data_IF_127795157850
#
_entry.id   IF_127795157850
#
_cell.length_a   1.000
_cell.length_b   1.000
_cell.length_c   1.000
_cell.angle_alpha   90.00
_cell.angle_beta   90.00
_cell.angle_gamma   90.00
#
_symmetry.space_group_name_H-M   'P 1'
#
loop_
_entity.id
_entity.type
_entity.pdbx_description
1 polymer ?
#
# COMPACT_ATOMS: atom_id res chain seq x y z
N UNK A 1 11.26 15.25 14.46
CA UNK A 1 11.39 14.52 12.94
C UNK A 1 11.27 13.31 13.62
N UNK A 2 9.60 12.45 12.98
CA UNK A 2 9.52 10.92 13.01
C UNK A 2 10.07 10.47 11.66
N UNK A 3 11.10 10.05 11.36
CA UNK A 3 12.08 9.04 10.69
C UNK A 3 10.56 8.52 9.73
N UNK A 4 10.75 8.27 8.82
CA UNK A 4 9.37 7.24 8.35
C UNK A 4 8.08 7.85 7.91
N UNK A 5 7.52 9.26 8.25
CA UNK A 5 6.34 9.73 7.62
C UNK A 5 6.03 9.88 6.43
N UNK A 6 4.81 9.86 5.56
CA UNK A 6 4.23 9.93 4.50
C UNK A 6 4.51 11.19 4.32
N UNK A 7 4.83 12.22 4.70
CA UNK A 7 5.04 13.45 4.01
C UNK A 7 6.75 13.71 3.79
N UNK A 8 7.53 12.90 4.86
CA UNK A 8 9.05 13.23 4.37
C UNK A 8 9.14 12.29 3.10
N UNK A 9 8.47 11.14 2.93
CA UNK A 9 8.21 10.08 1.58
C UNK A 9 7.81 11.08 0.27
N UNK A 10 7.10 11.91 0.56
CA UNK A 10 6.31 12.76 -0.39
C UNK A 10 7.26 14.09 -0.49
N UNK A 11 8.02 14.17 -0.13
CA UNK A 11 8.73 15.19 -0.05
C UNK A 11 10.51 14.64 -0.48
N UNK A 12 10.59 13.84 -0.41
CA UNK A 12 11.94 12.97 -1.06
C UNK A 12 11.12 12.53 -2.48
N UNK A 13 10.08 12.19 -2.92
CA UNK A 13 9.79 11.94 -4.01
C UNK A 13 9.67 13.34 -5.35
N UNK A 14 9.03 14.52 -4.22
CA UNK A 14 9.43 15.39 -5.40
C UNK A 14 10.72 15.17 -5.69
N UNK A 15 11.15 15.29 -4.76
CA UNK A 15 12.97 16.26 -4.92
C UNK A 15 13.77 14.88 -5.88
N UNK A 16 13.62 13.31 -5.75
CA UNK A 16 14.21 12.24 -6.83
C UNK A 16 13.51 13.08 -8.36
N UNK A 17 12.59 13.41 -8.35
CA UNK A 17 11.42 13.32 -9.97
C UNK A 17 12.02 14.78 -10.51
N UNK A 18 12.44 16.09 -9.84
CA UNK A 18 12.93 16.95 -10.15
C UNK A 18 14.68 17.21 -10.77
N UNK A 19 14.85 16.27 -9.74
CA UNK A 19 16.77 16.04 -9.59
C UNK A 19 16.82 15.19 -11.14
N UNK A 20 15.56 14.29 -12.02
CA UNK A 20 15.62 13.54 -12.98
C UNK A 20 14.45 13.77 -13.77
N UNK A 21 14.49 14.90 -14.56
CA UNK A 21 13.49 15.06 -15.69
C UNK A 21 13.17 14.34 -16.77
N UNK A 22 14.28 13.24 -17.21
CA UNK A 22 14.45 12.60 -18.11
C UNK A 22 13.27 11.46 -17.53
N UNK A 23 13.23 11.01 -16.38
CA UNK A 23 12.14 10.11 -15.76
C UNK A 23 10.85 9.95 -15.99
N UNK A 24 10.54 11.27 -16.55
CA UNK A 24 8.69 11.28 -16.94
C UNK A 24 8.75 10.51 -18.15
N UNK A 25 10.09 10.17 -19.05
CA UNK A 25 9.60 9.33 -20.25
C UNK A 25 10.33 7.96 -20.09
N UNK A 26 10.52 7.29 -18.81
CA UNK A 26 10.91 6.15 -18.17
C UNK A 26 9.98 5.22 -17.76
N UNK A 27 9.79 4.41 -18.66
CA UNK A 27 8.24 3.50 -17.99
C UNK A 27 8.73 2.92 -16.50
N UNK A 28 9.74 3.04 -15.75
CA UNK A 28 9.94 2.59 -14.25
C UNK A 28 10.46 3.47 -13.64
N UNK A 29 9.97 4.68 -13.67
CA UNK A 29 11.08 5.87 -13.37
C UNK A 29 11.12 6.22 -11.36
N UNK A 30 12.68 5.79 -11.19
CA UNK A 30 12.77 6.26 -9.49
C UNK A 30 11.43 6.38 -8.73
N UNK A 31 11.07 7.47 -9.16
CA UNK A 31 10.19 8.53 -7.87
C UNK A 31 9.15 7.88 -8.37
N UNK A 32 8.29 7.16 -9.32
CA UNK A 32 6.98 6.57 -9.73
C UNK A 32 7.27 5.17 -8.54
N UNK A 33 8.12 4.49 -8.81
CA UNK A 33 8.10 3.22 -7.72
C UNK A 33 7.95 3.79 -6.20
N UNK A 34 8.60 4.96 -5.84
CA UNK A 34 8.46 6.11 -4.65
C UNK A 34 6.53 5.91 -4.49
N UNK A 35 6.59 6.71 -5.25
CA UNK A 35 4.83 7.69 -5.17
C UNK A 35 4.28 5.86 -5.38
N UNK A 36 4.42 4.68 -5.88
CA UNK A 36 3.40 3.62 -5.82
C UNK A 36 3.34 3.57 -3.84
N UNK A 37 4.68 3.07 -3.29
CA UNK A 37 4.88 3.40 -2.00
C UNK A 37 3.88 3.68 -1.54
N UNK A 38 4.07 5.14 -1.51
CA UNK A 38 3.35 6.57 -0.72
C UNK A 38 1.87 6.14 -0.77
N UNK A 39 1.14 5.69 -2.27
CA UNK A 39 -0.55 6.21 -2.16
C UNK A 39 -0.68 4.45 -1.80
N UNK A 40 0.11 3.48 -1.26
CA UNK A 40 0.03 2.26 -0.97
C UNK A 40 -0.27 2.76 0.94
N UNK A 41 0.39 3.66 1.44
CA UNK A 41 0.57 3.96 2.55
C UNK A 41 -0.63 5.03 2.83
N UNK A 42 -0.89 5.51 1.87
CA UNK A 42 -2.00 6.85 1.68
C UNK A 42 -3.60 6.30 1.66
N UNK A 43 -3.89 4.56 1.52
CA UNK A 43 -5.33 4.47 1.17
C UNK A 43 -6.02 4.41 2.32
N UNK A 44 -7.06 4.68 2.67
CA UNK A 44 -7.93 4.13 3.67
C UNK A 44 -8.37 3.24 3.55
N UNK A 45 -8.13 1.99 4.36
CA UNK A 45 -8.69 0.57 4.23
C UNK A 45 -10.03 0.87 5.17
N UNK A 46 -10.87 0.24 4.15
CA UNK A 46 -12.36 0.51 4.88
C UNK A 46 -11.87 -1.09 5.84
N UNK A 47 -12.69 -1.79 7.10
CA UNK A 47 -12.57 -2.73 7.91
C UNK A 47 -13.07 -3.85 6.88
N UNK A 48 -12.58 -5.15 6.75
CA UNK A 48 -12.84 -6.55 6.29
C UNK A 48 -14.05 -6.82 6.16
N UNK A 49 -14.70 -6.69 5.26
CA UNK A 49 -16.59 -6.84 5.76
C UNK A 49 -16.16 -8.41 5.55
N UNK A 50 -16.01 -9.22 7.08
CA UNK A 50 -16.20 -10.49 6.68
C UNK A 50 -17.75 -11.16 6.60
N UNK A 51 -19.22 -10.11 6.33
CA UNK A 51 -20.38 -10.55 6.18
C UNK A 51 -20.40 -10.78 4.71
N UNK A 52 -19.83 -10.19 4.00
CA UNK A 52 -19.56 -10.13 2.26
C UNK A 52 -20.10 -11.72 1.77
N UNK A 53 -19.92 -12.66 2.26
CA UNK A 53 -20.76 -14.21 1.44
C UNK A 53 -21.18 -14.85 2.79
N UNK A 54 -22.16 -14.44 2.86
CA UNK A 54 -23.30 -15.17 4.17
C UNK A 54 -23.04 -16.79 4.34
N UNK A 55 -22.77 -16.83 2.74
CA UNK A 55 -22.98 -18.96 2.69
C UNK A 55 -21.68 -19.11 3.11
N UNK A 56 -20.36 -18.56 3.40
CA UNK A 56 -19.15 -18.64 4.19
C UNK A 56 -19.63 -18.99 5.52
N UNK A 57 -19.08 -20.00 6.33
CA UNK A 57 -18.89 -20.13 7.56
C UNK A 57 -17.52 -19.98 7.76
N UNK A 58 -16.99 -19.45 9.16
CA UNK A 58 -15.62 -19.50 9.76
C UNK A 58 -15.83 -20.74 10.51
N UNK A 59 -14.77 -21.48 10.25
CA UNK A 59 -14.77 -23.02 10.71
C UNK A 59 -12.92 -22.08 12.13
N UNK A 60 -13.13 -23.11 12.81
CA UNK A 60 -11.73 -23.18 14.13
C UNK A 60 -10.91 -25.05 13.81
N UNK A 61 -9.88 -24.93 14.69
CA UNK A 61 -9.07 -26.20 14.19
C UNK A 61 -9.53 -27.48 14.69
N UNK A 62 -10.21 -26.67 16.33
CA UNK A 62 -11.39 -27.86 17.09
C UNK A 62 -12.57 -28.57 15.99
N UNK A 63 -13.48 -27.35 15.42
CA UNK A 63 -14.34 -27.84 14.65
C UNK A 63 -14.13 -28.52 13.46
N UNK A 64 -12.59 -28.33 12.99
CA UNK A 64 -12.29 -29.13 11.87
C UNK A 64 -11.79 -30.43 11.92
N UNK A 65 -10.96 -30.63 12.80
CA UNK A 65 -10.14 -31.78 13.41
C UNK A 65 -11.46 -33.23 14.07
N UNK A 66 -12.70 -32.29 14.78
CA UNK A 66 -13.28 -33.31 15.13
C UNK A 66 -14.57 -33.52 14.58
N UNK A 67 -14.41 -33.17 13.11
CA UNK A 67 -15.43 -33.61 11.96
C UNK A 67 -15.84 -35.15 11.80
#
# INVERSE_FOLDING_TARGET
MRLGARADLAAAIQHVRAANPAGEQQLYANWQQMQYMLSMFSVQNQPLDNGRYPELSWTNPVTFLTA
#
